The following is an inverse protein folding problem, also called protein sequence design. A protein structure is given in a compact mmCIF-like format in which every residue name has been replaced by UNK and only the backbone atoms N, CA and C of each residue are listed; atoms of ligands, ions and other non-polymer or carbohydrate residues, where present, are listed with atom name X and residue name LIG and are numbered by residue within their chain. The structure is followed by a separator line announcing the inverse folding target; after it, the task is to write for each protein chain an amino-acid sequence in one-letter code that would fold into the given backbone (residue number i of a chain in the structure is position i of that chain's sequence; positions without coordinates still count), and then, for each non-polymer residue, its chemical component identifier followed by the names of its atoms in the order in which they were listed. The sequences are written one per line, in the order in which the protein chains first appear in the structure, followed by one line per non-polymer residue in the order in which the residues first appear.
data_IF_058378412596
#
_entry.id   IF_058378412596
#
_cell.length_a   1.000
_cell.length_b   1.000
_cell.length_c   1.000
_cell.angle_alpha   90.00
_cell.angle_beta   90.00
_cell.angle_gamma   90.00
#
_symmetry.space_group_name_H-M   'P 1'
#
loop_
_entity.id
_entity.type
_entity.pdbx_description
1 polymer ?
#
# COMPACT_ATOMS: atom_id res chain seq x y z
N UNK A 1 21.81 -54.82 43.68
CA UNK A 1 20.54 -54.71 43.14
C UNK A 1 19.48 -53.52 43.56
N UNK A 2 20.08 -52.72 42.59
CA UNK A 2 18.92 -52.26 41.41
C UNK A 2 17.11 -52.16 41.69
N UNK A 3 17.53 -50.73 42.13
CA UNK A 3 16.48 -49.84 41.51
C UNK A 3 16.02 -48.49 41.49
N UNK A 4 16.36 -47.56 41.06
CA UNK A 4 16.13 -46.43 41.11
C UNK A 4 14.39 -46.17 40.77
N UNK A 5 14.01 -45.01 42.01
CA UNK A 5 12.82 -44.52 41.69
C UNK A 5 12.83 -43.28 41.38
N UNK A 6 13.12 -42.78 40.13
CA UNK A 6 13.10 -41.52 39.70
C UNK A 6 11.60 -40.56 39.93
N UNK A 7 11.98 -40.01 40.51
CA UNK A 7 11.19 -38.93 41.07
C UNK A 7 11.02 -37.64 39.76
N UNK A 8 10.22 -38.00 38.80
CA UNK A 8 9.67 -36.76 37.81
C UNK A 8 9.34 -35.35 38.50
N UNK A 9 9.27 -34.74 38.42
CA UNK A 9 9.19 -33.51 38.73
C UNK A 9 8.48 -32.71 37.50
N UNK A 10 7.06 -32.95 37.70
CA UNK A 10 6.54 -32.53 36.28
C UNK A 10 6.49 -31.25 36.50
N UNK A 11 7.12 -30.18 36.21
CA UNK A 11 6.57 -29.02 36.09
C UNK A 11 5.94 -28.85 34.96
N UNK A 12 5.09 -28.20 35.22
CA UNK A 12 4.05 -27.90 34.34
C UNK A 12 3.98 -26.32 34.08
N UNK A 13 4.13 -26.29 32.59
CA UNK A 13 4.36 -25.31 32.03
C UNK A 13 2.50 -24.80 31.83
N UNK A 14 2.76 -24.19 33.21
CA UNK A 14 1.66 -22.97 32.76
C UNK A 14 2.26 -22.06 32.22
N UNK A 15 1.86 -22.25 30.79
CA UNK A 15 1.43 -21.53 29.53
C UNK A 15 0.41 -20.69 29.88
N UNK A 16 0.56 -19.86 30.65
CA UNK A 16 -0.76 -18.41 31.19
C UNK A 16 -0.65 -18.19 29.75
N UNK A 17 -2.76 -18.88 29.04
CA UNK A 17 -2.75 -18.58 28.28
C UNK A 17 -3.21 -17.07 28.83
N UNK A 18 -2.50 -15.75 28.52
CA UNK A 18 -2.91 -14.30 28.61
C UNK A 18 -4.07 -13.97 27.35
N UNK A 19 -5.53 -14.15 27.81
CA UNK A 19 -6.20 -14.35 27.25
C UNK A 19 -6.24 -12.37 26.54
N UNK A 20 -5.59 -12.36 25.32
CA UNK A 20 -5.70 -10.96 24.58
C UNK A 20 -7.26 -10.75 24.40
N UNK A 21 -7.58 -9.62 25.06
CA UNK A 21 -8.86 -9.56 24.93
C UNK A 21 -9.62 -8.56 23.34
N UNK A 22 -8.77 -9.60 22.33
CA UNK A 22 -9.65 -8.89 20.92
C UNK A 22 -10.99 -9.21 20.82
N UNK A 23 -12.07 -8.13 20.68
CA UNK A 23 -13.40 -8.58 21.25
C UNK A 23 -14.10 -9.19 19.77
N UNK A 24 -14.82 -10.33 19.61
CA UNK A 24 -15.33 -10.28 18.44
C UNK A 24 -16.61 -9.87 18.31
N UNK A 25 -16.35 -9.61 16.86
CA UNK A 25 -18.11 -8.60 16.79
C UNK A 25 -19.13 -9.34 16.13
N UNK A 26 -20.26 -9.02 15.94
CA UNK A 26 -21.35 -9.52 15.37
C UNK A 26 -22.17 -8.87 14.60
N UNK A 27 -23.60 -8.86 13.76
CA UNK A 27 -24.30 -8.03 13.61
C UNK A 27 -24.23 -7.02 14.23
N UNK A 28 -24.92 -6.81 15.31
CA UNK A 28 -25.06 -6.11 16.57
C UNK A 28 -24.33 -5.05 16.64
N UNK A 29 -23.31 -4.77 16.34
CA UNK A 29 -21.97 -3.76 16.45
C UNK A 29 -22.85 -2.96 15.51
N UNK A 30 -23.47 -2.54 14.78
CA UNK A 30 -24.25 -0.91 14.19
C UNK A 30 -25.10 -0.17 14.96
N UNK A 31 -25.44 -1.29 15.92
CA UNK A 31 -26.44 -0.39 16.69
C UNK A 31 -25.40 0.07 17.97
N UNK A 32 -24.46 -0.23 18.18
CA UNK A 32 -23.72 -0.36 19.90
C UNK A 32 -22.17 0.23 19.02
N UNK A 33 -22.12 0.86 17.82
CA UNK A 33 -20.74 1.42 17.54
C UNK A 33 -20.68 2.92 18.13
N UNK A 34 -21.80 3.61 18.78
CA UNK A 34 -21.73 4.72 19.41
C UNK A 34 -21.06 4.63 20.90
N UNK A 35 -21.38 3.19 21.39
CA UNK A 35 -21.06 3.24 23.01
C UNK A 35 -19.70 3.54 23.38
N UNK A 36 -18.66 3.66 22.52
CA UNK A 36 -17.16 4.14 22.63
C UNK A 36 -16.72 4.20 21.48
N UNK A 37 -15.22 4.18 21.79
CA UNK A 37 -14.31 4.13 20.74
C UNK A 37 -13.73 2.52 20.67
N UNK A 38 -14.07 2.19 19.31
CA UNK A 38 -13.51 1.01 18.28
C UNK A 38 -11.97 0.83 17.94
N UNK A 39 -11.47 0.26 17.94
CA UNK A 39 -10.02 -0.29 16.45
C UNK A 39 -10.76 -1.88 16.20
N UNK A 40 -11.04 -1.79 14.91
CA UNK A 40 -11.87 -2.72 14.24
C UNK A 40 -11.30 -3.45 13.30
N UNK A 41 -10.11 -4.26 13.51
CA UNK A 41 -9.97 -5.33 12.29
C UNK A 41 -11.39 -6.11 11.40
N UNK A 42 -11.32 -5.78 10.34
CA UNK A 42 -11.85 -6.39 8.98
C UNK A 42 -11.54 -7.71 8.45
N UNK A 43 -11.88 -8.65 8.64
CA UNK A 43 -10.78 -10.16 7.97
C UNK A 43 -11.73 -10.87 7.22
N UNK A 44 -11.20 -11.93 6.95
CA UNK A 44 -11.60 -12.96 5.94
C UNK A 44 -10.58 -14.42 7.08
N UNK A 45 -11.52 -15.39 7.31
CA UNK A 45 -11.16 -16.52 7.96
C UNK A 45 -9.64 -17.58 6.77
N UNK A 46 -9.93 -16.99 5.80
CA UNK A 46 -9.08 -18.34 4.75
C UNK A 46 -8.35 -17.29 4.02
N UNK A 47 -8.02 -15.68 4.59
CA UNK A 47 -7.47 -14.79 4.21
C UNK A 47 -5.53 -15.11 4.76
N UNK A 48 -4.59 -15.22 4.12
CA UNK A 48 -3.50 -14.96 4.64
C UNK A 48 -2.89 -14.14 5.31
N UNK A 49 -2.65 -12.55 4.84
CA UNK A 49 -2.63 -11.36 5.57
C UNK A 49 -3.53 -11.17 7.06
N UNK A 50 -4.61 -11.71 7.21
CA UNK A 50 -5.28 -11.32 8.18
C UNK A 50 -4.70 -12.78 9.13
N UNK A 51 -3.99 -13.91 9.17
CA UNK A 51 -3.48 -15.00 9.48
C UNK A 51 -1.99 -13.99 10.11
N UNK A 52 -1.52 -13.65 9.68
CA UNK A 52 -0.36 -12.78 9.78
C UNK A 52 -0.32 -11.84 10.58
N UNK A 53 -1.48 -11.09 10.50
CA UNK A 53 -1.49 -9.97 11.37
C UNK A 53 -2.18 -10.33 12.84
N UNK A 54 -2.88 -11.73 12.96
CA UNK A 54 -3.45 -11.83 14.39
C UNK A 54 -2.28 -12.04 15.43
N UNK A 55 -1.42 -12.63 15.54
CA UNK A 55 -0.66 -12.28 16.61
C UNK A 55 -0.01 -11.07 16.87
N UNK A 56 0.31 -10.09 15.91
CA UNK A 56 0.01 -8.57 15.97
C UNK A 56 -0.90 -7.50 16.67
N UNK A 57 -1.70 -7.76 16.14
CA UNK A 57 -3.34 -7.57 16.41
C UNK A 57 -3.43 -7.53 18.03
N UNK A 58 -3.21 -8.87 18.57
CA UNK A 58 -3.23 -9.50 19.88
C UNK A 58 -2.38 -8.95 21.08
N UNK A 59 -1.32 -8.29 20.60
CA UNK A 59 -0.14 -7.61 21.43
C UNK A 59 -0.81 -5.80 20.74
N UNK A 60 -1.57 -5.47 20.15
CA UNK A 60 -2.10 -3.98 19.83
C UNK A 60 -3.10 -4.21 21.12
N UNK A 61 -3.92 -4.94 21.42
CA UNK A 61 -5.13 -5.08 22.09
C UNK A 61 -4.62 -5.37 23.98
N UNK A 62 -3.59 -5.69 23.77
CA UNK A 62 -2.56 -6.19 24.87
C UNK A 62 -2.24 -4.27 25.90
N UNK A 63 -1.18 -4.18 24.93
CA UNK A 63 -0.72 -2.73 24.83
C UNK A 63 -2.20 -1.51 25.45
N UNK A 64 -3.03 -1.71 24.57
CA UNK A 64 -4.33 -1.04 24.60
C UNK A 64 -5.21 -0.92 25.59
N UNK A 65 -5.01 -2.06 26.65
CA UNK A 65 -5.79 -2.98 27.55
C UNK A 65 -5.97 -1.68 28.52
N UNK A 66 -5.62 -0.60 29.30
CA UNK A 66 -5.09 0.60 29.71
C UNK A 66 -6.33 1.79 29.17
N UNK A 67 -6.11 1.64 27.29
CA UNK A 67 -6.99 2.92 26.72
C UNK A 67 -8.15 2.66 26.79
N UNK A 68 -9.07 3.97 26.59
CA UNK A 68 -10.92 3.45 26.62
C UNK A 68 -10.94 2.84 24.78
N UNK A 69 -10.01 2.84 23.97
CA UNK A 69 -10.17 1.91 22.87
C UNK A 69 -10.41 0.72 22.87
N UNK A 70 -11.51 0.28 22.57
CA UNK A 70 -12.05 -1.39 22.66
C UNK A 70 -11.44 -1.73 20.98
N UNK A 71 -10.32 -2.97 21.37
CA UNK A 71 -9.99 -3.34 20.43
C UNK A 71 -10.68 -4.98 19.90
N UNK A 72 -11.40 -4.61 18.67
CA UNK A 72 -12.32 -5.52 18.41
C UNK A 72 -12.24 -6.33 16.95
N UNK A 73 -12.52 -7.51 16.25
CA UNK A 73 -12.21 -7.94 15.22
C UNK A 73 -13.77 -8.30 14.34
N UNK A 74 -14.21 -8.68 13.54
CA UNK A 74 -14.89 -8.57 12.61
C UNK A 74 -15.37 -9.71 11.30
N UNK A 75 -15.50 -10.86 10.91
CA UNK A 75 -15.78 -11.75 10.23
C UNK A 75 -16.38 -11.40 8.83
N UNK A 76 -15.97 -10.47 8.20
CA UNK A 76 -16.80 -10.15 6.95
C UNK A 76 -17.34 -10.92 5.71
N UNK A 77 -16.63 -12.38 6.03
CA UNK A 77 -17.33 -13.36 5.06
C UNK A 77 -18.85 -13.81 5.80
N UNK A 78 -19.23 -13.69 6.80
CA UNK A 78 -20.34 -13.77 7.82
C UNK A 78 -21.19 -11.98 8.06
N UNK A 79 -20.58 -11.31 8.14
CA UNK A 79 -21.26 -10.38 8.30
C UNK A 79 -21.22 -9.52 7.22
N UNK A 80 -21.25 -9.14 5.65
CA UNK A 80 -20.55 -8.90 4.33
C UNK A 80 -21.38 -7.28 4.14
N UNK A 81 -22.57 -7.11 5.45
CA UNK A 81 -23.52 -5.84 4.96
C UNK A 81 -22.45 -4.55 5.90
N UNK A 82 -22.29 -5.59 6.92
CA UNK A 82 -20.86 -4.14 7.90
C UNK A 82 -20.23 -4.15 6.77
N UNK A 83 -19.43 -4.75 5.93
CA UNK A 83 -18.41 -4.84 5.21
C UNK A 83 -18.59 -3.47 4.28
N UNK A 84 -19.59 -3.67 3.53
CA UNK A 84 -20.14 -2.63 3.02
C UNK A 84 -20.69 -1.33 3.72
N UNK A 85 -21.08 -1.37 4.89
CA UNK A 85 -21.17 0.26 5.42
C UNK A 85 -20.11 0.72 5.83
N UNK A 86 -19.07 0.04 5.83
CA UNK A 86 -17.64 0.57 6.34
C UNK A 86 -16.74 0.88 5.15
N UNK A 87 -17.02 1.04 3.68
CA UNK A 87 -16.19 0.84 2.86
C UNK A 87 -15.11 -0.04 2.65
N UNK A 88 -14.84 -1.64 2.88
CA UNK A 88 -14.44 -2.58 3.29
C UNK A 88 -14.53 -3.24 1.42
N UNK A 89 -13.05 -2.69 1.10
CA UNK A 89 -12.86 -3.74 -0.28
C UNK A 89 -11.93 -4.64 -0.49
N UNK A 90 -11.20 -5.02 0.98
CA UNK A 90 -9.84 -5.76 0.90
C UNK A 90 -9.94 -6.21 2.54
N UNK A 91 -8.70 -7.29 2.56
CA UNK A 91 -8.70 -7.30 4.00
C UNK A 91 -7.01 -7.79 4.06
N UNK A 92 -6.45 -7.96 5.27
CA UNK A 92 -7.60 -7.22 6.40
C UNK A 92 -7.36 -5.47 6.46
N UNK A 93 -8.45 -5.04 6.65
CA UNK A 93 -8.88 -3.35 6.83
C UNK A 93 -9.11 -3.29 7.93
N UNK A 94 -8.22 -2.48 8.84
CA UNK A 94 -8.30 -1.32 10.06
C UNK A 94 -8.93 -0.06 10.40
N UNK A 95 -9.69 -0.07 11.02
CA UNK A 95 -10.46 1.12 10.98
C UNK A 95 -10.69 1.24 12.66
N UNK A 96 -10.34 2.75 12.76
CA UNK A 96 -11.23 3.27 14.54
C UNK A 96 -12.49 3.86 13.67
N UNK A 97 -13.08 3.76 14.41
CA UNK A 97 -14.87 4.08 14.55
C UNK A 97 -14.90 4.77 16.29
N UNK A 98 -15.70 5.92 15.54
CA UNK A 98 -16.18 7.19 17.06
C UNK A 98 -17.56 7.61 16.75
N UNK A 99 -18.57 6.23 16.75
CA UNK A 99 -19.69 7.46 16.28
C UNK A 99 -19.69 7.24 14.48
N UNK A 100 -19.90 8.36 13.78
CA UNK A 100 -19.99 8.43 13.10
C UNK A 100 -18.26 9.14 12.34
N UNK A 101 -17.47 9.07 13.16
CA UNK A 101 -16.07 9.33 12.45
C UNK A 101 -15.25 7.99 12.14
N UNK A 102 -14.33 8.15 11.33
CA UNK A 102 -14.17 6.44 10.55
C UNK A 102 -12.96 7.49 9.87
N UNK A 103 -11.93 6.60 10.99
CA UNK A 103 -10.50 6.68 10.13
C UNK A 103 -9.96 5.16 9.69
N UNK A 104 -9.33 4.91 8.88
CA UNK A 104 -8.47 3.71 7.83
C UNK A 104 -7.21 3.83 7.95
N UNK A 105 -6.83 3.23 9.00
CA UNK A 105 -5.31 2.53 9.51
C UNK A 105 -4.53 2.29 7.27
N UNK A 106 -3.36 3.37 7.45
CA UNK A 106 -2.63 2.79 5.86
C UNK A 106 -1.38 2.63 6.41
N UNK A 107 -1.29 2.75 7.58
CA UNK A 107 0.69 2.69 8.02
C UNK A 107 1.03 1.24 8.16
N UNK A 108 2.09 0.82 8.23
CA UNK A 108 2.86 -0.01 8.34
C UNK A 108 1.56 -1.32 9.44
N UNK A 109 2.31 -2.63 9.58
CA UNK A 109 0.99 -3.37 10.43
C UNK A 109 1.51 -3.71 11.47
N UNK A 110 2.28 -3.02 11.79
CA UNK A 110 3.12 -3.16 13.42
C UNK A 110 2.42 -2.83 14.49
N UNK A 111 2.65 -3.53 15.42
CA UNK A 111 2.05 -3.17 16.84
C UNK A 111 2.59 -1.49 17.31
N UNK A 112 3.62 -0.86 17.30
CA UNK A 112 4.10 0.96 17.49
C UNK A 112 3.02 1.06 16.45
N UNK A 113 2.83 1.39 14.70
CA UNK A 113 2.25 2.01 14.06
C UNK A 113 0.76 1.72 14.20
N UNK A 114 -0.01 0.94 14.91
CA UNK A 114 -1.25 0.53 15.01
C UNK A 114 -1.22 1.31 15.97
N UNK A 115 -0.93 1.52 17.16
CA UNK A 115 -1.28 2.11 18.19
C UNK A 115 -0.80 3.30 18.14
N UNK A 116 0.12 3.73 17.37
CA UNK A 116 -0.12 5.25 16.96
C UNK A 116 -0.86 5.67 16.38
N UNK A 117 -1.67 5.43 15.57
CA UNK A 117 -2.90 5.51 14.83
C UNK A 117 -3.39 5.75 16.05
N UNK A 118 -4.29 4.98 16.61
CA UNK A 118 -5.05 4.83 17.85
C UNK A 118 -4.78 6.18 18.49
N UNK A 119 -3.58 6.32 18.86
CA UNK A 119 -3.47 7.73 19.98
C UNK A 119 -3.92 8.98 19.15
N UNK A 120 -3.45 9.30 17.60
CA UNK A 120 -3.75 9.83 17.07
C UNK A 120 -5.31 9.90 16.89
N UNK A 121 -6.21 9.01 16.57
CA UNK A 121 -7.06 9.22 15.73
C UNK A 121 -8.15 9.05 17.58
N UNK A 122 -8.19 8.98 18.36
CA UNK A 122 -8.84 8.41 19.44
C UNK A 122 -8.59 10.20 20.59
N UNK A 123 -7.64 11.24 20.53
CA UNK A 123 -7.20 12.52 20.74
C UNK A 123 -8.59 13.35 20.28
N UNK A 124 -8.69 14.39 21.07
CA UNK A 124 -9.31 15.28 20.22
C UNK A 124 -8.05 16.25 19.09
N UNK A 125 -8.87 16.93 18.24
CA UNK A 125 -8.53 17.30 16.86
C UNK A 125 -7.19 18.31 17.63
N UNK A 126 -7.57 19.11 18.32
CA UNK A 126 -6.45 20.26 18.60
C UNK A 126 -6.23 19.97 20.10
N UNK A 127 -4.89 19.51 20.54
CA UNK A 127 -4.28 19.21 22.01
C UNK A 127 -3.41 20.70 22.56
N UNK A 128 -3.81 20.81 23.95
CA UNK A 128 -3.42 22.04 24.33
C UNK A 128 -1.77 22.15 24.61
N UNK A 129 -1.01 22.82 24.28
CA UNK A 129 0.36 22.74 24.52
C UNK A 129 0.62 23.74 25.39
N UNK A 130 0.59 23.11 26.77
CA UNK A 130 0.66 24.06 28.03
C UNK A 130 1.73 24.32 28.67
N UNK A 131 2.93 23.63 28.30
CA UNK A 131 4.70 24.01 28.50
C UNK A 131 5.31 24.00 27.83
N UNK A 132 6.47 24.60 27.65
CA UNK A 132 7.68 23.94 26.87
C UNK A 132 7.91 22.58 27.48
N UNK A 133 7.98 21.91 28.76
CA UNK A 133 7.89 20.60 29.39
C UNK A 133 6.85 19.70 28.47
N UNK A 134 6.12 19.84 28.30
CA UNK A 134 5.02 19.38 27.14
C UNK A 134 5.45 19.41 25.69
N UNK A 135 5.93 20.58 25.24
CA UNK A 135 6.67 20.39 23.79
C UNK A 135 7.78 19.41 24.02
N UNK A 136 8.60 19.36 24.65
CA UNK A 136 9.74 18.31 24.63
C UNK A 136 9.34 17.10 25.08
N UNK A 137 8.54 16.80 25.36
CA UNK A 137 7.57 15.54 25.54
C UNK A 137 6.99 14.92 24.38
N UNK A 138 6.09 16.63 23.40
CA UNK A 138 5.28 15.88 22.11
C UNK A 138 6.87 15.42 20.94
N UNK A 139 8.02 15.73 21.16
CA UNK A 139 9.38 15.95 20.64
C UNK A 139 9.76 14.24 20.97
N UNK A 140 9.57 13.45 21.98
CA UNK A 140 9.88 12.08 22.49
C UNK A 140 9.22 11.28 22.24
N UNK A 141 7.91 11.52 22.13
CA UNK A 141 6.71 10.49 22.63
C UNK A 141 5.96 10.61 21.03
N UNK A 142 6.01 11.00 20.15
CA UNK A 142 5.38 11.11 18.92
C UNK A 142 6.61 10.39 18.17
N UNK A 143 6.01 9.50 17.37
CA UNK A 143 6.74 8.94 16.34
C UNK A 143 7.26 9.49 15.25
N UNK A 144 8.59 9.83 15.15
CA UNK A 144 9.48 10.24 14.15
C UNK A 144 9.79 11.86 14.60
N UNK A 145 8.51 12.55 15.80
CA UNK A 145 9.12 13.78 15.97
C UNK A 145 7.94 14.64 15.53
N UNK A 146 6.89 14.41 14.70
CA UNK A 146 6.10 15.23 13.84
C UNK A 146 4.83 15.96 14.51
N UNK A 147 5.06 16.66 14.60
CA UNK A 147 3.52 17.41 15.10
C UNK A 147 3.71 18.73 14.77
N UNK A 148 2.35 19.67 14.14
CA UNK A 148 2.00 20.66 14.11
C UNK A 148 1.49 21.69 15.82
N UNK A 149 1.92 22.93 15.76
CA UNK A 149 1.60 23.81 16.61
C UNK A 149 1.34 25.14 16.14
N UNK A 150 0.11 25.46 16.42
CA UNK A 150 -0.32 26.35 16.54
C UNK A 150 -0.46 27.66 17.62
N UNK A 151 0.62 28.66 17.13
CA UNK A 151 0.60 29.60 18.65
C UNK A 151 0.05 30.75 18.18
N UNK A 152 -0.42 31.17 19.35
CA UNK A 152 -1.35 32.68 19.43
C UNK A 152 -1.59 32.82 20.97
N UNK A 153 -2.37 34.39 20.87
CA UNK A 153 -2.28 34.71 22.26
C UNK A 153 -4.04 33.97 23.17
N UNK A 154 -4.39 32.76 22.85
CA UNK A 154 -5.25 31.71 23.43
C UNK A 154 -6.26 32.64 22.75
N UNK A 155 -6.97 33.60 21.55
CA UNK A 155 -7.84 33.79 20.93
C UNK A 155 -8.15 33.20 20.31
N UNK A 156 -9.26 32.06 20.23
CA UNK A 156 -9.70 31.07 19.38
C UNK A 156 -10.90 31.86 18.50
N UNK A 157 -10.86 32.93 18.62
CA UNK A 157 -11.73 33.42 17.46
C UNK A 157 -11.26 33.83 15.96
N UNK A 158 -9.89 33.54 15.99
CA UNK A 158 -9.02 34.36 14.95
C UNK A 158 -9.06 33.22 14.02
N UNK A 159 -9.35 34.04 12.56
CA UNK A 159 -9.56 33.52 11.51
C UNK A 159 -8.68 31.78 11.01
N UNK A 160 -7.49 32.24 11.67
CA UNK A 160 -6.08 31.26 11.37
C UNK A 160 -6.46 30.30 12.04
N UNK A 161 -6.57 30.12 13.76
CA UNK A 161 -7.18 29.09 14.10
C UNK A 161 -8.33 28.40 14.06
N UNK A 162 -9.56 28.84 13.66
CA UNK A 162 -10.72 28.37 12.95
C UNK A 162 -10.16 27.87 12.09
N UNK A 163 -9.47 27.78 10.77
CA UNK A 163 -8.80 27.08 10.00
C UNK A 163 -8.41 25.82 9.93
N UNK A 164 -6.94 26.44 11.05
CA UNK A 164 -6.10 25.43 11.55
C UNK A 164 -6.86 24.09 12.38
N UNK A 165 -8.11 24.43 13.54
CA UNK A 165 -8.79 23.54 13.55
C UNK A 165 -9.32 22.55 13.19
N UNK A 166 -10.22 22.99 11.78
CA UNK A 166 -11.02 22.54 10.93
C UNK A 166 -10.10 21.30 10.12
N UNK A 167 -8.93 22.12 9.73
CA UNK A 167 -7.60 21.09 9.43
C UNK A 167 -7.49 20.13 9.86
N UNK A 168 -7.38 20.08 11.37
CA UNK A 168 -6.82 18.91 12.32
C UNK A 168 -7.94 18.35 12.65
N UNK A 169 -9.81 18.57 12.80
CA UNK A 169 -10.56 17.86 12.59
C UNK A 169 -10.30 16.89 11.68
N UNK A 170 -10.38 16.93 10.31
CA UNK A 170 -10.23 16.34 9.35
C UNK A 170 -9.21 15.20 9.08
N UNK A 171 -7.81 15.59 9.95
CA UNK A 171 -6.79 15.16 9.76
C UNK A 171 -6.25 14.25 10.68
N UNK A 172 -6.95 13.91 11.96
CA UNK A 172 -6.69 14.20 13.42
C UNK A 172 -5.93 12.89 13.69
N UNK A 173 -6.06 11.84 12.95
CA UNK A 173 -5.54 10.46 12.71
C UNK A 173 -4.15 10.26 11.57
N UNK A 174 -3.85 11.02 11.19
CA UNK A 174 -2.70 10.85 10.02
C UNK A 174 -1.48 11.52 10.86
N UNK A 175 -2.06 13.19 11.93
CA UNK A 175 -0.98 14.03 12.39
C UNK A 175 -1.59 14.46 13.55
N UNK A 176 -0.59 14.78 14.51
CA UNK A 176 -1.04 15.44 15.88
C UNK A 176 -0.61 17.03 15.59
N UNK A 177 -2.11 17.80 16.34
CA UNK A 177 -1.98 18.62 16.31
C UNK A 177 -2.37 19.33 17.82
N UNK A 178 -1.77 20.60 17.98
CA UNK A 178 -1.48 21.49 19.41
C UNK A 178 -1.45 23.20 19.13
N UNK A 179 -2.22 23.61 19.97
CA UNK A 179 -2.23 24.93 20.09
C UNK A 179 -1.99 25.46 21.44
N UNK A 180 -1.09 26.28 21.61
CA UNK A 180 -0.36 27.13 22.34
C UNK A 180 -0.08 28.33 22.26
N UNK A 181 0.73 28.99 23.34
CA UNK A 181 0.77 30.87 23.60
C UNK A 181 2.21 30.24 23.14
N UNK A 182 2.98 31.67 22.94
CA UNK A 182 4.40 32.01 23.12
C UNK A 182 5.45 31.25 23.81
N UNK A 183 4.76 31.36 25.24
CA UNK A 183 5.38 30.95 26.34
C UNK A 183 5.66 29.26 26.49
N UNK A 184 4.90 28.53 25.81
CA UNK A 184 5.30 27.10 25.69
C UNK A 184 6.42 26.37 24.43
N UNK A 185 6.76 27.78 23.54
CA UNK A 185 8.33 27.41 23.09
C UNK A 185 9.52 27.73 23.55
N UNK A 186 10.17 26.74 23.22
CA UNK A 186 11.63 26.86 23.49
C UNK A 186 12.14 27.91 23.27
N UNK A 187 13.34 28.52 23.54
CA UNK A 187 13.82 30.13 23.27
C UNK A 187 15.11 29.82 21.82
N UNK A 188 14.62 28.61 21.49
CA UNK A 188 15.50 28.09 20.28
C UNK A 188 14.80 28.02 19.09
N UNK A 189 13.19 27.89 19.05
CA UNK A 189 12.16 28.38 18.47
C UNK A 189 11.97 29.77 18.42
N UNK A 190 12.25 30.59 17.26
CA UNK A 190 11.91 31.14 16.85
C UNK A 190 10.98 32.19 15.92
N UNK A 191 9.58 32.06 15.58
CA UNK A 191 8.89 31.85 14.44
C UNK A 191 8.58 33.39 14.16
N UNK A 192 8.53 33.94 12.96
CA UNK A 192 8.37 35.15 12.38
C UNK A 192 7.48 36.29 12.71
N UNK A 193 6.65 35.38 12.68
CA UNK A 193 4.88 36.29 13.28
C UNK A 193 4.29 35.71 14.59
N UNK A 194 3.14 36.64 14.74
CA UNK A 194 2.26 35.74 15.66
C UNK A 194 0.61 36.31 15.69
N UNK A 195 -0.25 35.99 15.10
CA UNK A 195 -0.37 34.26 15.36
C UNK A 195 0.54 33.19 14.00
N UNK A 196 0.53 32.15 14.80
CA UNK A 196 1.35 31.22 13.43
C UNK A 196 1.18 30.11 13.68
N UNK A 197 1.29 29.01 12.60
CA UNK A 197 1.08 27.69 12.74
C UNK A 197 2.85 27.28 11.81
N UNK A 198 3.18 26.29 13.33
CA UNK A 198 4.56 25.50 13.10
C UNK A 198 4.32 24.33 12.90
N UNK A 199 5.54 23.29 11.80
CA UNK A 199 5.71 22.13 11.74
C UNK A 199 7.02 21.26 12.27
N UNK A 200 6.74 20.83 13.79
CA UNK A 200 8.18 20.65 14.95
C UNK A 200 8.47 19.45 13.91
N UNK A 201 9.97 18.89 13.49
CA UNK A 201 9.59 17.57 12.48
C UNK A 201 11.80 17.79 12.15
N UNK A 202 12.13 16.38 12.70
CA UNK A 202 13.39 15.98 11.91
C UNK A 202 14.34 17.21 13.03
N UNK A 203 14.26 17.16 14.10
CA UNK A 203 14.90 18.01 15.02
C UNK A 203 15.07 19.51 14.42
N UNK A 204 14.47 19.86 14.10
CA UNK A 204 13.90 21.39 13.10
C UNK A 204 12.44 21.92 13.34
N UNK A 205 12.10 23.13 13.00
CA UNK A 205 10.42 23.67 12.91
C UNK A 205 10.62 24.09 11.74
N UNK A 206 9.11 24.49 11.01
CA UNK A 206 9.23 25.24 9.75
C UNK A 206 7.51 25.57 9.70
N UNK A 207 7.86 27.15 9.54
CA UNK A 207 6.35 28.18 9.93
C UNK A 207 6.07 27.98 8.24
N UNK A 208 4.72 27.90 8.49
CA UNK A 208 3.54 28.69 7.48
C UNK A 208 3.73 29.57 6.99
N UNK A 209 3.91 29.40 5.79
CA UNK A 209 3.86 30.52 4.79
C UNK A 209 3.51 30.53 3.96
N UNK A 210 2.39 30.98 3.38
CA UNK A 210 1.25 31.38 2.24
C UNK A 210 0.37 32.59 2.00
N UNK A 211 0.77 33.05 0.28
CA UNK A 211 0.54 34.29 0.02
C UNK A 211 -1.08 34.40 0.21
N UNK A 212 -1.58 33.84 0.07
CA UNK A 212 -3.34 33.77 0.14
C UNK A 212 -3.79 33.49 0.94
N UNK A 213 -3.15 32.85 2.83
CA UNK A 213 -3.90 32.71 3.78
C UNK A 213 -5.24 31.89 3.75
N UNK A 214 -5.29 31.05 2.52
CA UNK A 214 -6.39 30.03 2.99
C UNK A 214 -6.33 28.59 3.67
N UNK A 215 -7.42 28.40 3.49
CA UNK A 215 -7.81 27.36 4.50
C UNK A 215 -7.43 26.18 3.46
N UNK A 216 -7.53 25.93 1.93
CA UNK A 216 -6.49 25.22 1.03
C UNK A 216 -5.14 25.11 1.02
N UNK A 217 -4.84 26.49 0.97
CA UNK A 217 -3.38 26.26 1.73
C UNK A 217 -2.94 26.15 2.25
N UNK A 218 -3.41 26.17 3.56
CA UNK A 218 -3.29 25.62 5.14
C UNK A 218 -2.79 24.06 5.08
N UNK A 219 -4.13 23.53 4.49
CA UNK A 219 -4.27 22.09 4.09
C UNK A 219 -3.50 21.41 3.35
N UNK A 220 -2.82 21.94 2.49
CA UNK A 220 -2.21 21.48 1.42
C UNK A 220 -0.46 21.55 2.03
N UNK A 221 -0.68 22.70 2.71
CA UNK A 221 1.02 22.65 3.81
C UNK A 221 0.65 21.94 4.63
N UNK A 222 -0.14 21.41 5.57
CA UNK A 222 0.05 20.34 6.73
C UNK A 222 0.00 19.09 5.76
N UNK A 223 -0.51 19.00 5.07
CA UNK A 223 -0.37 17.30 4.06
C UNK A 223 0.98 17.52 3.62
N UNK A 224 1.55 18.11 3.09
CA UNK A 224 3.08 18.27 2.56
C UNK A 224 4.00 18.45 3.38
N UNK A 225 3.69 18.44 4.66
CA UNK A 225 4.56 18.77 6.02
C UNK A 225 4.16 17.74 6.97
N UNK A 226 3.12 16.66 6.88
CA UNK A 226 3.34 15.55 8.23
C UNK A 226 4.33 14.33 7.72
N UNK A 227 5.01 14.17 7.17
CA UNK A 227 5.66 13.58 6.63
C UNK A 227 7.51 14.05 7.28
N UNK A 228 8.53 13.23 8.02
CA UNK A 228 9.53 13.66 8.13
C UNK A 228 10.14 14.04 6.40
N UNK A 229 11.70 14.60 6.82
CA UNK A 229 12.39 14.41 5.16
C UNK A 229 12.58 13.31 4.51
N UNK A 230 12.81 12.21 5.09
CA UNK A 230 13.39 11.06 4.72
C UNK A 230 12.74 9.30 5.25
N UNK A 231 11.19 9.93 5.36
CA UNK A 231 10.17 8.72 6.04
C UNK A 231 10.83 7.09 5.51
N UNK A 232 10.26 5.58 6.28
CA UNK A 232 10.42 4.72 5.88
C UNK A 232 9.26 4.46 5.16
N UNK A 233 9.08 4.18 4.27
CA UNK A 233 7.32 3.88 3.08
C UNK A 233 7.44 2.48 3.15
N UNK A 234 6.02 1.72 2.71
CA UNK A 234 5.47 0.71 2.82
C UNK A 234 4.15 0.71 1.45
N UNK A 235 4.58 -0.22 0.82
CA UNK A 235 3.13 -0.34 -0.25
C UNK A 235 1.84 0.54 -0.09
N UNK A 236 1.49 -0.07 1.75
CA UNK A 236 0.25 1.04 2.56
C UNK A 236 0.27 2.36 2.71
N UNK A 237 1.32 2.91 2.37
CA UNK A 237 1.41 4.20 3.10
C UNK A 237 2.12 5.18 1.90
N UNK A 238 2.56 4.77 1.00
CA UNK A 238 2.95 5.44 -0.41
C UNK A 238 1.73 6.11 -1.12
N UNK A 239 0.78 5.85 -0.98
CA UNK A 239 0.01 6.59 -1.23
C UNK A 239 -0.88 7.70 -0.70
N UNK A 240 -0.90 7.44 0.76
CA UNK A 240 -0.60 8.93 1.47
C UNK A 240 0.36 9.75 1.19
N UNK A 241 1.93 9.65 0.86
CA UNK A 241 2.68 10.16 0.22
C UNK A 241 2.52 10.74 -1.28
N UNK A 242 1.87 10.00 -2.08
CA UNK A 242 1.16 10.60 -3.21
C UNK A 242 0.45 11.75 -3.32
N UNK A 243 -0.78 11.32 -2.52
CA UNK A 243 -1.56 12.80 -2.18
C UNK A 243 -1.23 13.94 -1.97
N UNK A 244 0.25 14.08 -1.52
CA UNK A 244 0.98 15.58 -1.50
C UNK A 244 0.91 16.61 -2.56
N UNK A 245 0.96 15.65 -3.42
CA UNK A 245 1.25 15.85 -4.90
C UNK A 245 2.76 15.94 -5.29
N UNK A 246 3.62 15.71 -4.09
CA UNK A 246 4.82 15.79 -4.65
C UNK A 246 5.66 14.48 -5.55
N UNK A 247 6.31 14.44 -6.64
CA UNK A 247 7.09 13.38 -7.14
C UNK A 247 8.21 12.92 -6.06
N UNK A 248 7.40 11.18 -5.70
CA UNK A 248 8.34 10.50 -4.39
C UNK A 248 10.13 10.16 -5.56
N UNK A 249 11.08 10.33 -4.49
CA UNK A 249 12.03 10.57 -4.47
C UNK A 249 12.33 8.96 -3.69
N UNK A 250 12.56 7.30 -4.44
CA UNK A 250 12.26 6.43 -3.95
C UNK A 250 13.38 5.55 -3.78
N UNK A 251 13.98 5.15 -2.84
CA UNK A 251 15.38 4.33 -2.43
C UNK A 251 14.87 2.95 -1.85
N UNK A 252 14.76 1.91 -2.84
CA UNK A 252 14.58 0.95 -2.38
C UNK A 252 16.19 0.03 -1.72
N UNK A 253 16.03 -0.39 -0.82
CA UNK A 253 17.03 -1.46 -0.63
C UNK A 253 16.55 -2.98 0.58
N UNK A 254 17.46 -3.75 -0.19
CA UNK A 254 17.19 -5.02 0.90
C UNK A 254 18.59 -4.91 1.95
N UNK A 255 17.69 -4.81 3.08
CA UNK A 255 18.66 -4.73 4.08
C UNK A 255 19.38 -6.16 4.84
N UNK A 256 18.71 -7.06 4.27
CA UNK A 256 19.29 -8.16 4.16
C UNK A 256 20.24 -8.61 3.99
N UNK A 257 20.69 -7.79 2.80
CA UNK A 257 21.34 -8.66 1.49
C UNK A 257 23.26 -7.70 2.33
N UNK A 258 23.80 -8.27 3.06
CA UNK A 258 25.45 -8.22 3.58
C UNK A 258 26.68 -7.50 2.81
N UNK A 259 26.23 -8.46 1.67
CA UNK A 259 27.34 -7.68 0.36
C UNK A 259 27.24 -6.28 -0.16
N UNK A 260 25.86 -5.83 -0.29
CA UNK A 260 25.25 -4.25 0.16
C UNK A 260 25.40 -3.44 0.70
N UNK A 261 25.60 -3.54 2.23
CA UNK A 261 25.25 -3.23 3.65
C UNK A 261 26.10 -1.76 3.48
N UNK A 262 27.14 -1.94 2.57
CA UNK A 262 27.79 0.04 2.33
C UNK A 262 27.12 1.05 1.97
N UNK A 263 26.95 -0.52 0.89
CA UNK A 263 26.21 0.53 -0.45
C UNK A 263 24.48 0.94 -0.05
N UNK A 264 23.98 0.76 0.52
CA UNK A 264 22.59 0.39 1.20
C UNK A 264 23.01 1.83 2.20
N UNK A 265 23.94 1.48 2.77
CA UNK A 265 24.23 3.03 4.33
C UNK A 265 24.45 4.60 3.33
N UNK A 266 25.34 3.91 2.67
CA UNK A 266 25.63 5.13 1.42
C UNK A 266 24.53 5.87 0.78
N UNK A 267 23.85 5.37 0.09
CA UNK A 267 22.55 5.58 -0.80
C UNK A 267 21.27 5.91 -0.11
N UNK A 268 21.40 5.71 1.30
CA UNK A 268 20.19 6.38 2.74
C UNK A 268 20.86 7.17 3.04
N UNK A 269 22.29 7.63 3.35
CA UNK A 269 22.95 8.95 3.76
C UNK A 269 22.66 10.36 2.82
N UNK A 270 22.89 9.37 1.32
CA UNK A 270 22.60 10.76 0.54
C UNK A 270 21.14 11.13 0.65
N UNK A 271 20.53 10.30 0.25
CA UNK A 271 18.75 10.37 0.35
C UNK A 271 18.19 11.47 1.44
N UNK A 272 18.69 10.74 2.71
CA UNK A 272 18.70 11.39 4.16
C UNK A 272 19.31 13.30 3.91
N UNK A 273 20.75 13.54 3.33
CA UNK A 273 21.41 14.98 3.48
C UNK A 273 20.47 15.63 2.25
N UNK A 274 19.98 14.97 1.12
CA UNK A 274 19.38 16.02 0.11
C UNK A 274 17.96 16.03 0.41
N UNK A 275 16.76 14.94 1.41
CA UNK A 275 16.05 15.69 2.30
C UNK A 275 15.88 16.27 3.12
N UNK A 276 16.96 16.89 3.88
CA UNK A 276 17.15 17.69 5.11
C UNK A 276 18.19 18.78 4.56
N UNK A 277 19.30 19.00 4.45
CA UNK A 277 20.36 20.06 4.09
C UNK A 277 19.82 20.75 2.96
N UNK A 278 19.48 19.95 1.76
CA UNK A 278 18.92 20.60 0.49
C UNK A 278 17.30 20.83 0.60
N UNK A 279 17.11 21.01 1.46
CA UNK A 279 15.45 21.23 1.70
C UNK A 279 14.56 22.21 1.08
N UNK A 280 15.35 23.38 0.99
CA UNK A 280 15.03 24.87 0.22
C UNK A 280 14.95 24.42 -1.08
N UNK A 281 15.97 23.72 -1.60
CA UNK A 281 15.65 23.12 -2.68
C UNK A 281 14.98 22.42 -3.46
N UNK A 282 14.62 21.40 -3.14
CA UNK A 282 13.89 20.24 -3.25
C UNK A 282 12.54 19.69 -2.74
N UNK A 283 12.31 20.29 -1.46
CA UNK A 283 11.14 19.59 -0.92
C UNK A 283 9.74 20.13 -1.23
N UNK A 284 10.09 21.26 -2.14
CA UNK A 284 8.74 22.22 -3.04
C UNK A 284 8.10 20.71 -4.18
N UNK A 285 9.28 20.40 -4.46
CA UNK A 285 9.07 19.49 -5.90
C UNK A 285 8.90 17.99 -5.53
N UNK A 286 9.59 17.19 -4.51
CA UNK A 286 9.97 16.26 -3.90
C UNK A 286 9.75 16.07 -2.79
N UNK A 287 9.08 14.45 -2.48
CA UNK A 287 9.25 14.25 -1.05
C UNK A 287 10.01 12.66 -1.13
N UNK A 288 11.14 12.45 -0.86
CA UNK A 288 11.87 11.53 -0.20
C UNK A 288 11.65 10.94 0.65
N UNK A 289 11.93 9.32 0.41
CA UNK A 289 11.48 8.11 0.96
C UNK A 289 12.76 6.73 0.52
N UNK A 290 12.43 6.23 1.61
CA UNK A 290 13.39 4.62 1.99
C UNK A 290 12.56 3.86 2.01
N UNK A 291 12.55 2.15 1.33
CA UNK A 291 11.70 1.01 1.36
C UNK A 291 12.26 -0.33 1.11
N UNK A 292 11.77 -0.95 1.87
CA UNK A 292 12.38 -2.54 1.93
C UNK A 292 11.77 -3.63 0.67
N UNK A 293 10.36 -2.68 0.64
CA UNK A 293 9.33 -3.50 -0.01
C UNK A 293 10.12 -3.68 -1.83
N UNK A 294 10.54 -4.41 -1.90
CA UNK A 294 10.80 -4.44 -3.87
C UNK A 294 9.60 -4.43 -4.91
N UNK A 295 8.99 -5.85 -4.38
CA UNK A 295 7.36 -5.55 -5.19
C UNK A 295 6.48 -4.47 -5.45
N UNK A 296 6.14 -3.86 -4.46
CA UNK A 296 5.40 -2.20 -4.64
C UNK A 296 6.45 -1.63 -5.89
N UNK A 297 7.33 -1.38 -6.06
CA UNK A 297 8.28 -1.06 -6.85
C UNK A 297 8.34 -1.79 -8.33
N UNK A 298 8.38 -3.05 -8.23
CA UNK A 298 8.37 -4.09 -9.18
C UNK A 298 6.71 -3.73 -9.61
N UNK A 299 5.48 -3.70 -9.00
CA UNK A 299 4.70 -3.57 -9.51
C UNK A 299 4.57 -2.28 -10.32
N UNK A 300 4.84 -0.76 -10.08
CA UNK A 300 5.45 0.62 -10.61
C UNK A 300 5.64 0.58 -11.39
N UNK A 301 6.46 -0.09 -11.36
CA UNK A 301 7.36 -0.51 -13.08
C UNK A 301 7.30 -1.37 -13.92
N UNK A 302 6.22 -1.98 -13.60
CA UNK A 302 6.10 -3.91 -14.20
C UNK A 302 7.48 -4.81 -14.61
N UNK A 303 8.42 -4.37 -13.57
CA UNK A 303 9.51 -5.05 -14.12
C UNK A 303 10.22 -5.90 -12.96
N UNK A 304 10.69 -6.46 -12.96
CA UNK A 304 11.72 -7.37 -11.38
C UNK A 304 12.93 -6.57 -11.67
N UNK A 305 12.98 -5.88 -11.04
CA UNK A 305 14.33 -4.55 -10.15
C UNK A 305 15.15 -5.55 -9.09
N UNK A 306 16.21 -5.42 -9.64
CA UNK A 306 17.67 -5.93 -8.60
C UNK A 306 17.68 -4.47 -7.40
N UNK A 307 17.89 -4.36 -5.97
CA UNK A 307 18.35 -3.96 -5.56
C UNK A 307 19.58 -4.06 -4.78
N UNK A 308 20.05 -2.84 -4.78
CA UNK A 308 19.09 -1.35 -4.42
C UNK A 308 18.75 -0.44 -5.73
N UNK A 309 17.89 0.12 -5.57
CA UNK A 309 17.33 0.76 -6.44
C UNK A 309 16.59 2.04 -6.28
N UNK A 310 17.08 3.43 -7.22
CA UNK A 310 17.10 4.52 -7.07
C UNK A 310 15.31 5.02 -8.26
N UNK A 311 14.75 5.55 -7.78
CA UNK A 311 13.98 5.85 -8.68
C UNK A 311 13.10 7.11 -8.04
N UNK A 312 12.57 8.20 -9.62
CA UNK A 312 11.33 9.14 -9.19
C UNK A 312 10.17 8.97 -9.77
N UNK A 313 8.68 8.80 -8.63
CA UNK A 313 8.07 8.59 -9.21
C UNK A 313 6.76 10.45 -9.45
N UNK A 314 6.60 10.43 -10.57
CA UNK A 314 5.53 11.57 -10.51
C UNK A 314 3.97 11.00 -10.21
N UNK A 315 3.43 11.33 -9.33
CA UNK A 315 2.19 10.68 -8.36
C UNK A 315 1.44 11.14 -9.38
N UNK A 316 1.38 12.16 -9.97
CA UNK A 316 -0.06 12.42 -10.91
C UNK A 316 -0.08 11.95 -11.98
N UNK A 317 1.23 12.03 -12.79
CA UNK A 317 1.07 11.41 -14.13
C UNK A 317 1.54 9.91 -14.11
N UNK A 318 2.31 9.44 -13.14
CA UNK A 318 2.18 7.96 -13.19
C UNK A 318 3.40 7.42 -13.83
N UNK A 319 4.54 8.80 -14.35
CA UNK A 319 5.67 8.39 -14.85
C UNK A 319 6.45 8.65 -13.73
N UNK A 320 7.53 7.24 -14.16
CA UNK A 320 8.88 7.08 -13.67
C UNK A 320 10.13 7.37 -14.35
N UNK A 321 11.15 7.84 -13.34
CA UNK A 321 12.47 7.98 -13.78
C UNK A 321 13.38 7.39 -13.17
N UNK A 322 14.09 6.67 -14.17
CA UNK A 322 15.57 5.99 -13.51
C UNK A 322 17.03 7.26 -13.45
N UNK A 323 18.14 7.02 -12.39
CA UNK A 323 18.94 7.86 -12.86
C UNK A 323 19.68 7.32 -13.69
N UNK A 324 20.73 8.44 -14.83
CA UNK A 324 21.62 7.69 -15.53
C UNK A 324 23.07 7.43 -14.83
N UNK A 325 23.05 7.38 -13.81
CA UNK A 325 24.47 7.23 -13.11
C UNK A 325 24.20 5.91 -12.94
N UNK A 326 25.24 4.76 -12.27
CA UNK A 326 25.26 3.48 -11.83
C UNK A 326 25.03 3.69 -10.25
N UNK A 327 24.76 3.22 -9.69
CA UNK A 327 23.63 3.68 -8.02
C UNK A 327 25.06 3.34 -7.23
N UNK A 328 26.35 2.65 -7.54
CA UNK A 328 27.44 2.44 -6.83
C UNK A 328 28.06 3.72 -6.93
N UNK A 329 28.04 4.57 -7.79
CA UNK A 329 28.65 6.06 -7.91
C UNK A 329 28.19 7.48 -7.50
N UNK A 330 26.95 6.74 -6.77
CA UNK A 330 26.17 7.97 -6.09
C UNK A 330 26.79 9.01 -4.63
N UNK A 331 26.49 9.91 -5.80
CA UNK A 331 26.68 11.04 -4.56
C UNK A 331 25.87 12.15 -4.72
N UNK A 332 26.35 13.44 -3.93
CA UNK A 332 25.15 14.24 -3.67
C UNK A 332 25.05 14.93 -5.29
N UNK A 333 26.09 15.38 -5.92
CA UNK A 333 26.15 15.61 -7.03
C UNK A 333 25.46 15.71 -8.06
N UNK A 334 25.52 13.56 -8.60
CA UNK A 334 24.75 12.88 -9.17
C UNK A 334 23.30 12.93 -9.27
N UNK A 335 22.86 12.57 -7.53
CA UNK A 335 21.90 13.16 -6.98
C UNK A 335 21.10 14.26 -7.58
N UNK A 336 21.93 15.49 -7.38
CA UNK A 336 21.24 16.12 -7.98
C UNK A 336 20.67 16.85 -9.43
N UNK A 337 22.11 16.64 -9.95
CA UNK A 337 21.59 16.80 -11.32
C UNK A 337 20.31 15.87 -11.98
N UNK A 338 20.72 14.22 -11.18
CA UNK A 338 19.31 13.38 -12.08
C UNK A 338 17.95 14.05 -11.63
N UNK A 339 17.61 15.03 -9.91
CA UNK A 339 16.45 15.43 -9.65
C UNK A 339 16.47 16.79 -10.72
N UNK A 340 17.46 17.56 -10.28
CA UNK A 340 17.36 18.58 -11.54
C UNK A 340 16.66 17.99 -12.99
N UNK A 341 17.12 17.63 -13.84
CA UNK A 341 16.69 17.01 -14.96
C UNK A 341 14.98 16.51 -15.11
N UNK A 342 14.81 15.64 -14.20
CA UNK A 342 13.71 15.16 -13.72
C UNK A 342 12.76 16.57 -13.53
N UNK A 343 13.27 17.33 -12.88
CA UNK A 343 12.38 18.88 -12.11
C UNK A 343 12.11 19.26 -13.66
N UNK A 344 12.95 19.61 -14.68
CA UNK A 344 13.17 20.70 -15.76
C UNK A 344 12.42 19.60 -16.98
N UNK A 345 12.27 18.12 -17.16
CA UNK A 345 11.76 17.38 -17.75
C UNK A 345 12.75 16.93 -18.98
N UNK A 346 14.03 17.20 -18.15
CA UNK A 346 15.22 16.85 -19.41
C UNK A 346 15.55 15.04 -19.16
N UNK A 347 14.78 14.72 -18.85
CA UNK A 347 15.17 13.15 -18.82
C UNK A 347 13.30 12.45 -19.26
N UNK A 348 13.83 11.26 -20.07
CA UNK A 348 12.79 10.49 -20.42
C UNK A 348 11.94 9.99 -20.05
N UNK A 349 10.64 10.02 -19.82
CA UNK A 349 9.95 9.47 -18.59
C UNK A 349 9.48 8.33 -19.13
N UNK A 350 9.40 7.25 -18.12
CA UNK A 350 9.00 5.83 -18.22
C UNK A 350 7.44 5.72 -17.54
N UNK A 351 6.66 4.82 -18.06
CA UNK A 351 5.54 4.62 -17.52
C UNK A 351 3.95 5.12 -18.37
N UNK A 352 3.07 5.56 -16.82
CA UNK A 352 1.97 6.58 -17.14
C UNK A 352 0.61 5.48 -17.54
N UNK A 353 -0.28 6.43 -18.31
CA UNK A 353 -1.57 5.44 -18.67
C UNK A 353 -2.32 4.95 -19.31
N UNK A 354 -1.23 4.99 -20.84
CA UNK A 354 -1.92 4.87 -21.93
C UNK A 354 -2.21 3.52 -22.58
N UNK A 355 -2.54 3.40 -23.35
CA UNK A 355 -3.39 2.00 -24.11
C UNK A 355 -1.60 0.78 -23.86
N UNK A 356 -0.60 0.78 -24.53
CA UNK A 356 0.18 -0.03 -24.50
C UNK A 356 0.77 0.01 -23.01
N UNK A 357 0.51 1.03 -22.43
CA UNK A 357 0.98 0.73 -20.67
C UNK A 357 0.13 -0.55 -20.11
N UNK A 358 -1.23 0.23 -20.45
CA UNK A 358 -2.43 -0.91 -20.06
C UNK A 358 -1.98 -2.46 -20.45
N UNK A 359 -1.90 -2.54 -21.78
CA UNK A 359 -1.64 -3.56 -21.91
C UNK A 359 -0.82 -4.36 -21.30
N UNK A 360 0.75 -3.97 -21.30
CA UNK A 360 1.73 -4.09 -20.23
C UNK A 360 1.28 -4.60 -19.06
N UNK A 361 0.60 -3.74 -18.66
CA UNK A 361 -0.11 -3.89 -17.04
C UNK A 361 -0.97 -5.58 -17.04
N UNK A 362 -1.34 -5.73 -18.24
CA UNK A 362 -2.46 -6.98 -18.28
C UNK A 362 -1.48 -8.18 -18.50
N UNK A 363 -0.25 -7.87 -19.03
CA UNK A 363 0.79 -9.47 -19.60
C UNK A 363 1.34 -9.37 -17.96
N UNK A 364 1.88 -8.53 -17.16
CA UNK A 364 2.87 -8.53 -15.89
C UNK A 364 1.73 -9.07 -15.30
N UNK A 365 0.17 -8.84 -15.27
CA UNK A 365 -0.69 -9.22 -13.99
C UNK A 365 -0.71 -10.95 -14.35
N UNK A 366 -1.10 -11.15 -15.53
CA UNK A 366 -1.02 -12.42 -15.94
C UNK A 366 0.14 -13.51 -15.32
N UNK A 367 1.57 -12.85 -15.99
CA UNK A 367 2.75 -13.41 -15.23
C UNK A 367 2.98 -14.01 -14.16
N UNK A 368 2.78 -12.45 -13.39
CA UNK A 368 2.62 -12.63 -11.74
C UNK A 368 1.89 -13.07 -11.27
N UNK A 369 0.56 -13.70 -11.66
CA UNK A 369 -0.56 -14.66 -11.53
C UNK A 369 -0.26 -15.87 -11.27
N UNK A 370 0.51 -16.02 -12.59
CA UNK A 370 1.09 -17.23 -12.87
C UNK A 370 2.33 -17.43 -12.13
N UNK A 371 3.17 -17.05 -11.79
CA UNK A 371 4.58 -17.38 -10.48
C UNK A 371 3.79 -17.32 -9.27
N UNK A 372 2.93 -16.40 -9.14
CA UNK A 372 2.07 -16.62 -7.65
C UNK A 372 1.36 -18.07 -7.30
N UNK A 373 0.89 -18.68 -8.12
CA UNK A 373 0.01 -20.00 -8.32
C UNK A 373 1.40 -21.08 -8.33
N UNK A 374 2.44 -21.37 -9.40
CA UNK A 374 3.09 -22.09 -8.91
C UNK A 374 3.80 -22.18 -7.91
N UNK A 375 4.10 -20.94 -7.28
CA UNK A 375 4.95 -21.01 -5.83
C UNK A 375 3.96 -21.74 -4.61
N UNK A 376 3.15 -21.27 -5.10
CA UNK A 376 1.97 -21.55 -3.80
C UNK A 376 1.64 -23.11 -4.01
N UNK A 377 1.20 -23.22 -4.98
CA UNK A 377 1.00 -24.88 -5.57
C UNK A 377 1.59 -25.38 -6.69
N UNK A 378 2.67 -26.04 -6.96
CA UNK A 378 2.77 -27.20 -8.10
C UNK A 378 1.85 -27.66 -8.80
N UNK A 379 1.06 -27.91 -7.91
CA UNK A 379 -0.32 -29.19 -8.19
C UNK A 379 -1.03 -28.57 -8.75
N UNK A 380 -1.65 -27.07 -8.34
CA UNK A 380 -2.61 -26.09 -9.22
C UNK A 380 -2.15 -25.67 -10.62
N UNK A 381 -1.25 -25.41 -10.30
CA UNK A 381 -0.18 -25.19 -11.53
C UNK A 381 -0.91 -25.69 -12.65
N UNK A 382 0.03 -27.26 -12.11
CA UNK A 382 0.03 -28.06 -13.27
C UNK A 382 -1.66 -28.34 -14.34
N UNK A 383 -2.44 -28.71 -12.83
CA UNK A 383 -3.88 -28.77 -13.39
C UNK A 383 -4.39 -27.41 -14.47
N UNK A 384 -3.95 -26.27 -13.68
CA UNK A 384 -4.43 -25.18 -14.27
C UNK A 384 -4.03 -24.62 -15.71
N UNK A 385 -2.84 -24.77 -15.95
CA UNK A 385 -2.08 -24.63 -16.92
C UNK A 385 -1.32 -25.62 -18.02
N UNK A 386 -0.48 -26.86 -16.94
CA UNK A 386 0.04 -27.79 -16.97
C UNK A 386 -1.11 -28.65 -18.70
N UNK A 387 -1.85 -29.26 -17.58
CA UNK A 387 -3.00 -30.01 -18.38
C UNK A 387 -3.91 -29.41 -19.44
N UNK A 388 -4.14 -28.00 -19.56
CA UNK A 388 -4.52 -27.33 -20.97
C UNK A 388 -3.69 -27.57 -22.16
N UNK A 389 -2.18 -27.05 -21.50
CA UNK A 389 -1.07 -27.19 -22.55
C UNK A 389 -1.00 -28.44 -23.06
N UNK A 390 -0.84 -29.62 -22.39
CA UNK A 390 -0.58 -30.52 -22.93
C UNK A 390 -1.53 -31.24 -23.91
N UNK A 391 -3.11 -31.22 -23.55
CA UNK A 391 -4.07 -31.83 -24.61
C UNK A 391 -4.42 -30.24 -25.77
N UNK A 392 -3.88 -28.99 -25.68
CA UNK A 392 -3.58 -28.11 -26.97
C UNK A 392 -2.25 -28.89 -27.83
N UNK A 393 -1.12 -28.98 -27.12
CA UNK A 393 -0.17 -29.62 -28.08
C UNK A 393 -0.61 -31.14 -28.65
N UNK A 394 -0.89 -31.70 -28.05
CA UNK A 394 -1.87 -33.37 -28.71
C UNK A 394 -2.46 -32.80 -30.04
N UNK A 395 -3.25 -32.35 -29.58
CA UNK A 395 -4.26 -31.28 -30.77
C UNK A 395 -3.67 -30.82 -31.86
N UNK A 396 -2.43 -29.95 -31.25
CA UNK A 396 -2.20 -29.13 -32.61
C UNK A 396 -0.83 -29.99 -33.15
N UNK A 397 -0.33 -31.35 -32.67
CA UNK A 397 0.38 -32.27 -32.84
C UNK A 397 -0.60 -33.14 -33.98
N UNK A 398 -1.65 -33.35 -33.73
CA UNK A 398 -2.39 -34.30 -34.49
C UNK A 398 -2.89 -33.87 -36.11
N UNK A 399 -2.96 -32.60 -35.62
CA UNK A 399 -3.62 -31.37 -37.03
C UNK A 399 -2.07 -31.65 -37.50
N UNK A 400 -1.14 -30.88 -37.46
CA UNK A 400 0.36 -31.10 -37.82
C UNK A 400 0.25 -32.53 -39.05
N UNK A 401 0.27 -33.44 -38.37
CA UNK A 401 0.35 -34.67 -38.29
C UNK A 401 -0.31 -35.38 -39.43
N UNK A 402 -1.33 -35.45 -39.41
CA UNK A 402 -2.74 -35.72 -40.63
C UNK A 402 -2.26 -36.08 -41.85
N UNK A 403 -1.19 -34.63 -42.55
CA UNK A 403 -1.60 -34.28 -43.60
C UNK A 403 -0.39 -35.49 -44.64
N UNK A 404 -0.23 -36.47 -43.82
CA UNK A 404 0.62 -37.72 -45.29
C UNK A 404 0.04 -38.65 -45.08
N UNK A 405 -1.36 -39.06 -45.00
CA UNK A 405 -2.00 -40.57 -44.74
C UNK A 405 -3.00 -40.55 -45.68
N UNK A 406 -2.53 -40.11 -46.77
CA UNK A 406 -3.38 -40.53 -48.34
C UNK A 406 -2.69 -41.13 -49.03
N UNK A 407 -2.20 -42.05 -49.04
CA UNK A 407 -1.20 -43.02 -49.97
C UNK A 407 -1.73 -44.24 -48.95
N UNK A 408 -2.57 -45.29 -49.52
CA UNK A 408 -2.20 -46.79 -49.19
C UNK A 408 -3.17 -47.36 -50.47
N UNK A 409 -2.16 -48.30 -51.16
CA UNK A 409 -2.26 -49.04 -52.08
C UNK A 409 -3.41 -50.26 -51.58
N UNK A 410 -4.44 -50.35 -52.65
CA UNK A 410 -5.41 -51.69 -52.95
C UNK A 410 -4.52 -52.91 -52.66
N UNK A 411 -5.33 -53.91 -51.81
CA UNK A 411 -5.54 -55.00 -51.94
C UNK A 411 -6.51 -56.20 -51.63
N UNK A 412 -7.56 -56.70 -51.68
CA UNK A 412 -8.83 -57.32 -51.73
C UNK A 412 -8.38 -58.66 -50.47
N UNK A 413 -9.51 -58.73 -49.94
CA UNK A 413 -10.17 -60.02 -49.92
C UNK A 413 -11.98 -60.54 -48.97
N UNK A 414 -13.09 -60.44 -50.00
CA UNK A 414 -13.74 -61.37 -49.53
C UNK A 414 -14.02 -61.87 -48.44
N UNK A 415 -15.51 -61.76 -47.89
CA UNK A 415 -16.34 -62.50 -47.92
C UNK A 415 -17.88 -62.18 -47.34
N UNK A 416 -18.66 -62.84 -48.22
CA UNK A 416 -20.58 -62.43 -48.50
C UNK A 416 -21.06 -62.36 -47.46
N UNK A 417 -22.06 -61.76 -47.11
CA UNK A 417 -22.96 -62.60 -46.28
C UNK A 417 -24.38 -61.24 -46.64
N UNK A 418 -24.95 -61.99 -47.77
CA UNK A 418 -26.62 -61.97 -48.14
C UNK A 418 -27.22 -60.69 -47.86
N UNK A 419 -28.40 -60.88 -49.06
CA UNK A 419 -29.09 -59.49 -49.05
C UNK A 419 -30.22 -59.13 -48.65
N UNK A 420 -31.16 -58.50 -49.98
CA UNK A 420 -32.65 -57.58 -49.70
C UNK A 420 -33.25 -56.64 -48.63
N UNK A 421 -33.36 -55.95 -48.88
CA UNK A 421 -34.21 -55.18 -50.01
C UNK A 421 -34.52 -53.78 -50.53
N UNK A 422 -34.85 -53.42 -51.92
CA UNK A 422 -34.36 -52.23 -52.33
C UNK A 422 -36.15 -51.87 -52.27
N UNK A 423 -36.34 -50.60 -52.26
CA UNK A 423 -37.04 -49.38 -52.61
C UNK A 423 -37.02 -47.77 -53.14
N UNK A 424 -36.42 -47.15 -54.10
CA UNK A 424 -38.16 -46.20 -54.36
C UNK A 424 -37.65 -44.90 -54.66
N UNK A 425 -36.53 -44.46 -55.80
CA UNK A 425 -37.47 -42.90 -56.37
C UNK A 425 -36.44 -41.81 -56.08
N UNK A 426 -35.77 -41.16 -57.13
CA UNK A 426 -34.92 -40.33 -57.42
C UNK A 426 -36.10 -39.14 -57.37
N UNK A 427 -36.01 -37.90 -57.64
CA UNK A 427 -36.70 -36.52 -58.36
C UNK A 427 -35.34 -35.77 -58.54
N UNK A 428 -35.69 -34.80 -59.59
CA UNK A 428 -34.82 -34.33 -60.08
C UNK A 428 -34.43 -33.32 -60.41
N UNK A 429 -33.48 -32.25 -60.57
CA UNK A 429 -32.99 -30.91 -60.29
C UNK A 429 -33.74 -29.98 -61.56
N UNK A 430 -34.43 -28.59 -61.13
CA UNK A 430 -34.52 -27.81 -62.00
C UNK A 430 -34.17 -26.07 -60.88
N UNK A 431 -34.04 -25.02 -61.02
CA UNK A 431 -33.45 -24.36 -62.25
C UNK A 431 -32.75 -23.31 -61.78
N UNK A 432 -31.45 -22.75 -62.17
CA UNK A 432 -31.00 -21.72 -62.87
C UNK A 432 -31.14 -20.34 -62.83
N UNK A 433 -30.13 -19.49 -62.61
CA UNK A 433 -29.92 -17.93 -62.54
C UNK A 433 -30.75 -16.80 -62.03
N UNK A 434 -29.06 -16.15 -61.37
CA UNK A 434 -28.96 -14.77 -61.68
C UNK A 434 -29.40 -13.83 -61.99
N UNK A 435 -29.06 -12.58 -62.12
CA UNK A 435 -28.57 -11.53 -60.85
C UNK A 435 -29.39 -10.16 -60.84
N UNK A 436 -29.57 -9.01 -60.37
CA UNK A 436 -29.27 -7.80 -60.27
C UNK A 436 -29.52 -6.49 -59.16
N UNK A 437 -28.77 -6.22 -59.25
CA UNK A 437 -28.54 -4.60 -58.49
C UNK A 437 -27.48 -4.45 -57.10
N UNK A 438 -26.64 -3.60 -57.27
CA UNK A 438 -26.47 -2.15 -57.78
C UNK A 438 -26.26 -1.10 -56.45
N UNK A 439 -25.20 -0.50 -56.28
CA UNK A 439 -25.25 0.71 -55.27
C UNK A 439 -26.21 1.75 -54.96
N UNK A 440 -26.17 1.86 -53.82
CA UNK A 440 -26.09 3.66 -53.19
C UNK A 440 -25.42 3.84 -52.08
N UNK A 441 -24.19 5.04 -51.96
CA UNK A 441 -23.84 5.46 -51.71
C UNK A 441 -23.56 5.53 -49.92
#
# INVERSE_FOLDING_TARGET
EMKTIKTAILIGLFVGCISSHVIELDQSFLEHRNDGMWLVEFYAPWCGHCKKLEPIYRQVADTLKSHPVKVAKIDCTRFSSIASVFDVSGFPTIKFINGETVYTHRGERSEEDIVEFVKKASGPPVRSMASIGKFNEGKLEHKDGVFFLYIGDGNLEIDLYKKYSSVAEKMAAQAYFYAGSEKTIPKDVTPTKFPTVLVIKDRSWFEYSASDASLASLEQWINGERFTSFPKASGGNINDMAETGKSLVMIVVNPEDREKADLTHRIKDVGQTMASKYREIYHRDFQFLWMTDVETVNSITMAFLATPVILVLNTQTHYYYFPDFEVKDITIETMSDFLNRVRDGNIQPMGGTGFLQRLKRIFYDLFTTVISIWQSSRWLFLLMFGLPTAVVSIVCYSICCMEGADDVPEEDSDLEEEGEEETGQEIENLESSKPFHEKAD
#
